data_IF_000792058966
#
_entry.id   IF_000792058966
#
_cell.length_a   1.000
_cell.length_b   1.000
_cell.length_c   1.000
_cell.angle_alpha   90.00
_cell.angle_beta   90.00
_cell.angle_gamma   90.00
#
_symmetry.space_group_name_H-M   'P 1'
#
loop_
_entity.id
_entity.type
_entity.pdbx_description
1 polymer ?
#
# COMPACT_ATOMS: atom_id res chain seq x y z
N UNK A 1 18.45 -56.94 18.71
CA UNK A 1 18.64 -55.92 19.36
C UNK A 1 19.10 -54.58 18.51
N UNK A 2 20.03 -54.90 17.67
CA UNK A 2 20.60 -53.86 16.52
C UNK A 2 20.00 -53.01 15.81
N UNK A 3 19.08 -54.11 15.08
CA UNK A 3 17.84 -53.90 14.20
C UNK A 3 17.22 -52.52 14.61
N UNK A 4 16.73 -52.85 15.87
CA UNK A 4 15.79 -51.95 16.31
C UNK A 4 16.32 -50.59 16.63
N UNK A 5 17.28 -50.23 17.23
CA UNK A 5 18.68 -49.48 17.15
C UNK A 5 18.08 -48.64 16.00
N UNK A 6 18.65 -49.46 15.30
CA UNK A 6 18.43 -48.44 13.36
C UNK A 6 17.78 -48.09 13.01
N UNK A 7 16.64 -48.61 13.10
CA UNK A 7 15.05 -48.23 12.80
C UNK A 7 15.07 -47.26 13.72
N UNK A 8 15.28 -46.77 14.96
CA UNK A 8 14.81 -45.66 15.67
C UNK A 8 15.46 -44.98 15.77
N UNK A 9 16.64 -44.89 15.15
CA UNK A 9 17.47 -43.74 14.72
C UNK A 9 16.78 -42.68 13.70
N UNK A 10 16.72 -44.00 12.82
CA UNK A 10 16.38 -43.56 10.79
C UNK A 10 14.64 -42.59 11.59
N UNK A 11 13.94 -43.35 12.15
CA UNK A 11 12.77 -42.23 12.59
C UNK A 11 12.95 -41.04 13.33
N UNK A 12 13.74 -40.74 14.36
CA UNK A 12 14.34 -39.58 14.66
C UNK A 12 15.20 -38.60 14.04
N UNK A 13 16.04 -39.74 12.69
CA UNK A 13 16.30 -38.11 12.58
C UNK A 13 15.18 -37.64 11.09
N UNK A 14 14.19 -38.66 10.91
CA UNK A 14 13.03 -38.67 10.16
C UNK A 14 12.18 -37.43 10.65
N UNK A 15 12.36 -37.43 12.16
CA UNK A 15 11.25 -36.56 12.65
C UNK A 15 12.20 -35.21 12.88
N UNK A 16 13.27 -35.14 12.98
CA UNK A 16 13.99 -33.82 12.57
C UNK A 16 14.00 -32.89 11.65
N UNK A 17 13.97 -33.61 10.75
CA UNK A 17 13.79 -33.10 9.37
C UNK A 17 12.55 -32.54 8.58
N UNK A 18 11.49 -33.18 9.36
CA UNK A 18 10.23 -32.64 9.17
C UNK A 18 10.09 -31.46 10.36
N UNK A 19 10.58 -30.95 11.13
CA UNK A 19 10.16 -30.27 11.81
C UNK A 19 10.45 -28.61 11.31
N UNK A 20 9.32 -27.98 11.02
CA UNK A 20 9.80 -26.44 11.43
C UNK A 20 10.08 -25.80 9.69
N UNK A 21 8.89 -25.80 9.03
CA UNK A 21 8.14 -24.97 8.09
C UNK A 21 7.67 -23.73 8.81
N UNK A 22 8.22 -23.24 9.49
CA UNK A 22 7.51 -21.78 9.55
C UNK A 22 7.20 -21.43 8.10
N UNK A 23 5.94 -21.00 8.20
CA UNK A 23 5.11 -20.68 7.22
C UNK A 23 5.83 -18.85 7.36
N UNK A 24 6.95 -18.53 7.11
CA UNK A 24 7.59 -16.96 6.90
C UNK A 24 6.56 -16.78 5.88
N UNK A 25 5.58 -16.10 6.38
CA UNK A 25 4.98 -14.83 5.77
C UNK A 25 5.86 -13.61 5.00
N UNK A 26 6.35 -13.01 4.52
CA UNK A 26 7.08 -11.82 3.71
C UNK A 26 6.02 -11.01 4.61
N UNK A 27 6.36 -9.55 5.47
CA UNK A 27 5.42 -8.58 5.65
C UNK A 27 5.50 -7.76 4.31
N UNK A 28 4.42 -7.01 4.76
CA UNK A 28 4.12 -6.26 2.56
C UNK A 28 5.18 -4.92 3.25
N UNK A 29 5.79 -5.15 1.92
CA UNK A 29 7.31 -4.41 1.69
C UNK A 29 5.86 -2.98 0.70
N UNK A 30 6.36 -1.90 0.92
CA UNK A 30 6.14 -0.67 0.35
C UNK A 30 6.82 -0.80 -0.83
N UNK A 31 7.00 -0.10 -1.93
CA UNK A 31 7.80 -0.24 -3.08
C UNK A 31 8.77 1.42 -2.43
N UNK A 32 10.17 1.51 -3.13
CA UNK A 32 11.20 2.37 -3.38
C UNK A 32 10.74 3.65 -4.06
N UNK A 33 10.84 5.08 -3.36
CA UNK A 33 10.13 6.13 -4.14
C UNK A 33 10.73 6.17 -5.98
N UNK A 34 9.35 6.56 -6.26
CA UNK A 34 10.04 6.65 -7.74
C UNK A 34 10.62 7.74 -7.95
N UNK A 35 10.45 8.76 -9.33
CA UNK A 35 10.47 10.03 -10.36
C UNK A 35 9.86 10.38 -8.63
N UNK A 36 9.82 11.97 -8.15
CA UNK A 36 9.45 12.48 -7.58
C UNK A 36 9.21 14.12 -8.27
N UNK A 37 8.22 14.32 -8.01
CA UNK A 37 7.92 16.41 -8.36
C UNK A 37 9.39 16.91 -8.11
N UNK A 38 9.49 17.45 -9.45
CA UNK A 38 10.95 18.22 -9.66
C UNK A 38 11.61 17.79 -10.87
N UNK A 39 11.43 16.37 -10.77
CA UNK A 39 12.06 15.46 -12.21
C UNK A 39 12.02 16.05 -13.34
N UNK A 40 12.60 15.62 -14.77
CA UNK A 40 11.94 15.89 -15.63
C UNK A 40 10.75 14.83 -16.35
N UNK A 41 11.22 13.56 -15.85
CA UNK A 41 10.88 11.97 -15.97
C UNK A 41 9.95 12.03 -14.86
N UNK A 42 9.55 12.94 -14.03
CA UNK A 42 7.95 12.52 -13.00
C UNK A 42 6.67 12.84 -14.28
N UNK A 43 6.58 13.75 -14.71
CA UNK A 43 5.70 13.59 -15.70
C UNK A 43 5.11 12.46 -16.28
N UNK A 44 6.54 12.23 -17.15
CA UNK A 44 6.26 11.10 -18.32
C UNK A 44 6.25 9.56 -17.03
N UNK A 45 6.75 9.34 -16.08
CA UNK A 45 6.24 8.48 -15.47
C UNK A 45 4.76 8.35 -15.17
N UNK A 46 4.15 9.59 -15.25
CA UNK A 46 2.71 10.17 -14.63
C UNK A 46 1.73 9.22 -15.68
N UNK A 47 1.92 9.88 -17.12
CA UNK A 47 1.54 10.13 -17.93
C UNK A 47 1.62 8.23 -18.64
N UNK A 48 2.75 7.77 -18.40
CA UNK A 48 2.91 5.93 -18.57
C UNK A 48 1.93 5.08 -17.38
N UNK A 49 1.78 5.84 -16.22
CA UNK A 49 0.97 5.14 -14.89
C UNK A 49 -0.64 4.93 -15.98
N UNK A 50 -0.87 6.60 -16.07
CA UNK A 50 -2.13 6.20 -16.37
C UNK A 50 -2.22 5.53 -17.93
N UNK A 51 -1.30 5.12 -18.86
CA UNK A 51 -1.27 5.02 -19.62
C UNK A 51 -1.21 3.01 -19.67
N UNK A 52 -0.75 2.94 -18.44
CA UNK A 52 -0.60 1.31 -18.48
C UNK A 52 -2.62 0.96 -17.44
N UNK A 53 -2.85 1.63 -17.07
CA UNK A 53 -4.12 1.62 -16.36
C UNK A 53 -5.00 0.96 -17.67
N UNK A 54 -4.93 1.02 -18.86
CA UNK A 54 -5.10 0.62 -20.04
C UNK A 54 -5.20 -0.55 -20.28
N UNK A 55 -3.52 -1.08 -20.21
CA UNK A 55 -3.52 -2.50 -20.17
C UNK A 55 -3.69 -3.41 -19.18
N UNK A 56 -4.33 -2.92 -17.91
CA UNK A 56 -4.85 -3.54 -16.62
C UNK A 56 -6.39 -4.26 -16.87
N UNK A 57 -6.17 -4.71 -17.98
CA UNK A 57 -7.97 -5.70 -18.24
C UNK A 57 -8.12 -6.43 -17.32
N UNK A 58 -9.61 -5.83 -16.92
CA UNK A 58 -10.47 -6.95 -15.91
C UNK A 58 -10.22 -6.75 -14.37
N UNK A 59 -11.00 -6.85 -13.73
CA UNK A 59 -11.12 -7.04 -12.19
C UNK A 59 -10.00 -6.78 -11.44
N UNK A 60 -9.18 -8.12 -11.42
CA UNK A 60 -8.04 -8.65 -10.59
C UNK A 60 -6.77 -7.81 -11.45
N UNK A 61 -6.85 -7.53 -12.55
CA UNK A 61 -5.64 -6.55 -12.86
C UNK A 61 -6.03 -5.18 -12.15
N UNK A 62 -7.06 -4.30 -12.36
CA UNK A 62 -7.66 -3.55 -11.77
C UNK A 62 -7.20 -2.97 -10.36
N UNK A 63 -7.33 -4.21 -9.07
CA UNK A 63 -6.90 -4.01 -8.03
C UNK A 63 -5.65 -4.07 -7.27
N UNK A 64 -4.69 -4.71 -8.31
CA UNK A 64 -3.44 -4.88 -8.61
C UNK A 64 -2.57 -3.31 -8.94
N UNK A 65 -3.44 -2.79 -10.16
CA UNK A 65 -2.95 -1.89 -10.74
C UNK A 65 -3.55 -0.43 -9.49
N UNK A 66 -4.45 -0.42 -8.97
CA UNK A 66 -4.59 0.50 -7.99
C UNK A 66 -4.12 0.26 -6.86
N UNK A 67 -3.93 -0.95 -6.06
CA UNK A 67 -2.87 -1.01 -4.95
C UNK A 67 -1.55 -0.57 -5.20
N UNK A 68 -0.91 -0.45 -6.31
CA UNK A 68 0.57 -0.62 -6.76
C UNK A 68 0.53 0.66 -6.60
N UNK A 69 -0.59 1.88 -7.48
CA UNK A 69 -0.20 3.49 -7.28
C UNK A 69 -0.55 3.99 -6.08
N UNK A 70 -1.32 3.43 -4.94
CA UNK A 70 -1.83 3.92 -3.93
C UNK A 70 -0.28 3.60 -3.13
N UNK A 71 0.23 2.53 -2.95
CA UNK A 71 1.67 2.10 -2.38
C UNK A 71 2.36 3.36 -3.21
N UNK A 72 2.53 3.61 -4.49
CA UNK A 72 3.52 4.47 -4.94
C UNK A 72 3.68 6.08 -3.95
N UNK A 73 2.35 5.93 -4.44
CA UNK A 73 1.90 7.95 -3.91
C UNK A 73 1.97 7.87 -2.15
N UNK A 74 1.72 6.28 -1.34
CA UNK A 74 2.41 6.83 0.12
C UNK A 74 2.95 7.30 0.59
N UNK A 75 4.40 6.23 -0.66
CA UNK A 75 5.91 6.74 -0.23
C UNK A 75 6.32 8.02 -0.81
N UNK A 76 5.71 8.71 -1.62
CA UNK A 76 6.09 9.64 -2.44
C UNK A 76 5.57 11.01 -1.26
N UNK A 77 3.91 10.49 -1.37
CA UNK A 77 3.68 11.94 -0.18
C UNK A 77 4.85 11.76 1.62
N UNK A 78 4.90 10.23 1.72
CA UNK A 78 6.03 10.19 2.71
C UNK A 78 7.09 11.74 2.74
N UNK A 79 7.96 10.93 1.93
CA UNK A 79 9.21 11.46 1.86
C UNK A 79 9.06 13.46 1.26
N UNK A 80 7.97 13.54 0.48
CA UNK A 80 7.61 14.87 0.23
C UNK A 80 7.30 15.83 1.51
N UNK A 81 6.90 14.68 2.69
CA UNK A 81 6.52 15.18 4.34
C UNK A 81 8.18 15.15 5.09
N UNK A 82 8.62 14.45 4.36
CA UNK A 82 9.95 14.44 5.34
C UNK A 82 11.19 15.69 4.27
N UNK A 83 11.10 15.87 3.20
CA UNK A 83 11.49 17.42 2.87
C UNK A 83 10.54 18.64 3.18
N UNK A 84 9.78 18.52 3.68
CA UNK A 84 8.58 19.60 4.03
C UNK A 84 7.90 20.12 2.47
N UNK A 85 7.86 19.85 1.95
CA UNK A 85 7.12 19.86 0.88
C UNK A 85 6.01 19.39 0.93
N UNK A 86 5.41 19.98 1.67
CA UNK A 86 3.83 19.80 2.17
C UNK A 86 2.97 19.80 1.23
N UNK A 87 2.97 20.84 0.00
CA UNK A 87 1.82 21.43 -1.02
C UNK A 87 1.19 19.96 -1.78
N UNK A 88 3.21 19.44 -1.90
CA UNK A 88 3.49 17.99 -2.95
C UNK A 88 3.05 17.10 -2.42
N UNK A 89 3.01 17.03 -0.37
CA UNK A 89 2.96 15.75 -0.15
C UNK A 89 1.27 15.29 -0.15
N UNK A 90 0.53 16.36 0.56
CA UNK A 90 -0.81 16.56 0.12
C UNK A 90 -1.60 15.98 -0.86
N UNK A 91 -1.19 16.60 -2.22
CA UNK A 91 -1.12 16.24 -3.53
C UNK A 91 -1.22 14.27 -3.84
N UNK A 92 0.15 14.05 -3.29
CA UNK A 92 0.75 13.06 -3.56
C UNK A 92 -0.62 11.72 -2.60
N UNK A 93 -0.23 12.16 -1.50
CA UNK A 93 -1.61 11.61 -0.21
C UNK A 93 -3.11 11.50 -0.84
N UNK A 94 -3.43 12.76 -1.59
CA UNK A 94 -4.62 13.00 -2.03
C UNK A 94 -4.68 11.64 -3.03
N UNK A 95 -3.84 11.75 -3.84
CA UNK A 95 -3.89 10.42 -5.44
C UNK A 95 -3.61 9.07 -4.51
N UNK A 96 -3.17 9.25 -3.69
CA UNK A 96 -3.19 7.76 -2.91
C UNK A 96 -4.45 7.36 -2.73
N UNK A 97 -5.11 8.07 -1.82
CA UNK A 97 -6.52 8.28 -1.52
C UNK A 97 -7.54 7.88 -2.46
N UNK A 98 -7.58 8.35 -4.08
CA UNK A 98 -8.11 7.95 -4.94
C UNK A 98 -7.78 6.64 -5.04
N UNK A 99 -6.72 6.26 -5.64
CA UNK A 99 -6.30 4.82 -6.05
C UNK A 99 -6.98 3.43 -5.12
N UNK A 100 -6.50 3.79 -3.59
CA UNK A 100 -7.12 2.75 -2.73
C UNK A 100 -8.19 3.01 -2.47
N UNK A 101 -9.43 3.89 -2.51
CA UNK A 101 -10.52 4.03 -2.36
C UNK A 101 -11.54 3.25 -3.23
N UNK A 102 -11.02 2.67 -4.25
CA UNK A 102 -11.62 1.63 -5.70
C UNK A 102 -11.33 0.41 -6.07
N UNK A 103 -11.02 0.19 -4.75
CA UNK A 103 -10.48 -0.71 -5.04
C UNK A 103 -11.64 -1.99 -4.02
N UNK A 104 -12.31 -1.75 -3.21
CA UNK A 104 -13.90 -2.85 -3.16
C UNK A 104 -14.54 -3.00 -3.80
N UNK A 105 -14.82 -1.91 -4.89
CA UNK A 105 -15.26 -1.64 -5.81
C UNK A 105 -14.99 -3.14 -7.18
N UNK A 106 -13.52 -2.99 -7.20
CA UNK A 106 -13.25 -4.25 -8.18
C UNK A 106 -13.01 -5.64 -7.70
N UNK A 107 -12.77 -5.57 -6.35
CA UNK A 107 -13.12 -6.56 -5.72
C UNK A 107 -14.66 -7.33 -5.30
N UNK A 108 -15.40 -6.41 -5.87
CA UNK A 108 -17.02 -7.31 -5.63
C UNK A 108 -17.09 -7.43 -6.73
N UNK A 109 -16.90 -6.55 -8.01
CA UNK A 109 -16.79 -6.98 -9.05
C UNK A 109 -16.06 -8.22 -9.74
N UNK A 110 -15.19 -8.58 -9.08
CA UNK A 110 -14.36 -10.10 -9.33
C UNK A 110 -15.19 -10.93 -8.73
N UNK A 111 -15.58 -10.55 -7.70
CA UNK A 111 -16.41 -11.81 -6.79
C UNK A 111 -17.92 -12.55 -7.17
N UNK A 112 -18.25 -10.91 -7.86
CA UNK A 112 -19.90 -11.34 -9.34
C UNK A 112 -19.03 -12.22 -10.38
N UNK A 113 -18.02 -11.97 -10.46
CA UNK A 113 -17.56 -12.96 -12.43
C UNK A 113 -17.14 -13.87 -11.49
N UNK A 114 -17.50 -14.81 -10.39
CA UNK A 114 -16.61 -16.06 -9.75
C UNK A 114 -15.25 -16.35 -9.41
N UNK A 115 -14.42 -14.79 -9.61
CA UNK A 115 -12.65 -15.04 -9.25
C UNK A 115 -12.85 -14.95 -8.15
N UNK A 116 -11.72 -15.99 -7.32
CA UNK A 116 -11.76 -16.06 -6.60
C UNK A 116 -10.23 -15.22 -5.86
N UNK A 117 -10.72 -13.96 -4.77
CA UNK A 117 -9.76 -12.97 -4.46
C UNK A 117 -9.52 -12.94 -3.07
N UNK A 118 -9.53 -13.93 -3.10
CA UNK A 118 -8.74 -13.69 -1.22
C UNK A 118 -7.61 -13.25 -0.88
N UNK A 119 -6.70 -13.78 -1.96
CA UNK A 119 -5.46 -13.61 -1.73
C UNK A 119 -4.87 -11.82 -2.15
N UNK A 120 -6.00 -11.76 -2.48
CA UNK A 120 -5.96 -10.28 -3.11
C UNK A 120 -6.48 -9.61 -2.45
N UNK A 121 -7.59 -9.84 -1.52
CA UNK A 121 -8.06 -9.24 -0.54
C UNK A 121 -7.39 -9.14 0.85
N UNK A 122 -6.55 -10.68 1.10
CA UNK A 122 -5.36 -10.03 1.95
C UNK A 122 -4.07 -9.37 1.77
N UNK A 123 -4.30 -9.23 0.35
CA UNK A 123 -3.10 -8.12 0.00
C UNK A 123 -3.18 -6.96 0.39
N UNK A 124 -4.55 -6.67 0.27
CA UNK A 124 -5.10 -4.85 0.01
C UNK A 124 -5.37 -4.99 2.02
N UNK A 125 -5.51 -5.66 2.47
CA UNK A 125 -5.49 -5.71 4.07
C UNK A 125 -3.97 -5.38 4.45
N UNK A 126 -3.52 -6.25 3.96
CA UNK A 126 -1.54 -6.11 4.55
C UNK A 126 -1.24 -4.32 3.93
N UNK A 127 -1.65 -3.99 3.09
CA UNK A 127 -1.11 -2.92 2.01
C UNK A 127 -1.73 -1.63 3.24
N UNK A 128 -3.30 -1.82 3.40
CA UNK A 128 -3.95 -0.66 4.37
C UNK A 128 -3.11 -0.57 5.98
N UNK A 129 -2.30 -1.81 6.47
CA UNK A 129 -1.95 -1.97 7.81
C UNK A 129 -0.51 -0.89 7.45
N UNK A 130 0.23 -1.43 6.71
CA UNK A 130 1.46 -0.78 6.14
C UNK A 130 1.05 0.57 5.57
N UNK A 131 0.20 0.80 5.00
CA UNK A 131 -0.29 3.03 4.54
C UNK A 131 -0.74 2.97 6.23
N UNK A 132 -1.08 2.98 7.10
CA UNK A 132 -1.59 3.31 8.41
C UNK A 132 -0.38 3.60 9.14
N UNK A 133 0.36 2.39 9.14
CA UNK A 133 2.02 3.14 9.99
C UNK A 133 2.49 3.91 9.69
N UNK A 134 2.86 3.94 8.22
CA UNK A 134 3.52 5.27 7.58
C UNK A 134 2.73 6.37 7.88
N UNK A 135 1.14 6.41 7.36
CA UNK A 135 0.52 7.67 7.97
C UNK A 135 0.49 8.34 9.29
N UNK A 136 0.57 7.63 10.32
CA UNK A 136 0.77 7.71 11.82
C UNK A 136 1.97 7.91 11.98
N UNK A 137 3.17 8.07 11.52
CA UNK A 137 4.28 8.29 11.69
C UNK A 137 4.62 9.62 10.93
N UNK A 138 4.09 9.70 9.67
CA UNK A 138 3.89 11.17 9.60
C UNK A 138 3.41 11.88 10.29
N UNK A 139 2.03 12.06 10.60
CA UNK A 139 0.82 12.74 11.69
C UNK A 139 1.81 12.67 12.81
N UNK A 140 2.69 11.90 13.22
CA UNK A 140 3.60 12.18 14.33
C UNK A 140 4.59 13.31 14.45
N UNK A 141 4.98 13.57 13.13
CA UNK A 141 6.21 14.51 12.75
C UNK A 141 5.83 15.76 12.12
N UNK A 142 4.70 15.79 11.01
CA UNK A 142 4.29 16.98 10.54
C UNK A 142 3.42 17.64 11.38
N UNK A 143 3.44 19.23 10.87
CA UNK A 143 3.15 20.44 11.44
C UNK A 143 1.16 19.97 11.46
N UNK A 144 0.42 20.17 12.80
CA UNK A 144 -1.20 20.07 12.23
C UNK A 144 -1.29 20.50 10.97
N UNK A 145 -1.11 21.77 10.65
CA UNK A 145 -1.53 22.57 9.48
C UNK A 145 -0.47 23.56 9.17
N UNK A 146 -0.42 23.75 7.96
CA UNK A 146 0.91 24.67 7.41
C UNK A 146 -0.15 25.67 6.44
N UNK A 147 0.04 27.10 5.99
CA UNK A 147 0.06 28.09 5.77
C UNK A 147 1.40 28.17 4.44
N UNK A 148 0.50 27.58 3.60
CA UNK A 148 1.54 28.04 2.11
C UNK A 148 1.62 29.60 1.74
N UNK A 149 2.23 30.07 1.60
CA UNK A 149 2.58 31.56 0.93
C UNK A 149 3.29 31.53 -0.25
N UNK A 150 2.60 31.26 -1.34
CA UNK A 150 3.29 31.32 -3.19
C UNK A 150 3.66 32.61 -3.47
N UNK A 151 4.76 33.29 -3.99
CA UNK A 151 5.30 34.13 -4.50
C UNK A 151 4.43 35.10 -5.76
N UNK A 152 3.23 34.31 -6.26
CA UNK A 152 2.25 35.14 -7.43
C UNK A 152 0.78 34.95 -6.87
N UNK A 153 0.55 33.93 -6.13
CA UNK A 153 -1.19 33.75 -5.69
C UNK A 153 -1.83 34.02 -4.50
N UNK A 154 -3.00 33.37 -3.94
CA UNK A 154 -3.38 33.66 -2.81
C UNK A 154 -2.23 32.35 -1.85
N UNK A 155 -2.44 33.03 -0.38
CA UNK A 155 -1.82 31.63 0.37
C UNK A 155 -3.18 30.64 0.30
N UNK A 156 -2.39 29.50 0.64
CA UNK A 156 -3.25 28.20 1.02
C UNK A 156 -3.10 27.41 2.17
N UNK A 157 -4.42 27.19 3.50
CA UNK A 157 -4.18 26.54 4.44
C UNK A 157 -4.27 25.20 4.30
N UNK A 158 -2.72 24.73 4.65
CA UNK A 158 -3.65 23.00 4.42
C UNK A 158 -3.44 22.62 5.54
N UNK A 159 -4.69 21.82 6.05
CA UNK A 159 -4.74 21.12 7.15
C UNK A 159 -4.33 19.34 7.19
N UNK A 160 -3.22 19.44 7.41
CA UNK A 160 -2.42 18.30 7.23
C UNK A 160 -3.03 17.09 8.10
N UNK A 161 -3.30 17.42 9.62
CA UNK A 161 -3.95 16.64 10.43
C UNK A 161 -5.27 15.67 10.12
N UNK A 162 -6.36 16.59 9.49
CA UNK A 162 -7.64 16.10 8.91
C UNK A 162 -7.55 15.44 7.86
N UNK A 163 -6.13 15.81 6.72
CA UNK A 163 -5.85 15.08 5.72
C UNK A 163 -5.75 13.52 6.27
N UNK A 164 -4.43 13.59 7.16
CA UNK A 164 -4.10 12.34 6.92
C UNK A 164 -5.09 11.08 7.89
N UNK A 165 -5.90 11.78 8.76
CA UNK A 165 -6.87 10.86 9.37
C UNK A 165 -7.98 10.47 8.50
N UNK A 166 -8.43 11.49 7.44
CA UNK A 166 -8.92 10.95 6.53
C UNK A 166 -8.56 9.76 5.75
N UNK A 167 -7.28 10.02 5.03
CA UNK A 167 -6.36 8.47 4.62
C UNK A 167 -6.45 7.61 5.36
N UNK A 168 -6.28 7.34 6.58
CA UNK A 168 -6.41 6.33 7.36
C UNK A 168 -7.76 5.46 7.80
N UNK A 169 -8.73 6.86 7.86
CA UNK A 169 -10.23 6.04 7.78
C UNK A 169 -10.81 5.89 6.70
N UNK A 170 -10.05 5.59 5.17
CA UNK A 170 -10.00 5.26 4.23
C UNK A 170 -9.78 3.92 3.94
N UNK A 171 -8.24 3.77 4.31
CA UNK A 171 -7.75 2.17 4.66
C UNK A 171 -8.81 1.48 5.68
N UNK A 172 -9.04 1.91 6.29
CA UNK A 172 -9.91 1.46 7.90
C UNK A 172 -11.31 0.67 7.04
N UNK A 173 -12.09 1.89 5.99
CA UNK A 173 -13.08 1.29 5.53
C UNK A 173 -12.82 0.72 4.70
N UNK A 174 -11.70 0.64 3.63
CA UNK A 174 -11.54 -0.37 2.60
C UNK A 174 -11.68 -1.85 3.32
N UNK A 175 -10.84 -1.94 4.41
CA UNK A 175 -10.37 -3.27 5.07
C UNK A 175 -12.03 -4.11 5.54
N UNK A 176 -13.14 -3.31 6.09
CA UNK A 176 -14.21 -3.45 6.47
C UNK A 176 -14.74 -3.93 5.75
N UNK A 177 -15.41 -3.30 4.68
CA UNK A 177 -16.06 -3.45 3.43
C UNK A 177 -15.26 -4.65 3.10
N UNK A 178 -14.22 -5.46 3.15
CA UNK A 178 -13.34 -6.04 2.47
C UNK A 178 -13.81 -7.83 3.26
N UNK A 179 -14.63 -7.73 4.40
CA UNK A 179 -14.99 -8.47 5.20
C UNK A 179 -16.42 -8.97 5.25
N UNK A 180 -17.00 -7.85 4.80
CA UNK A 180 -18.43 -8.80 4.61
C UNK A 180 -18.87 -9.45 3.19
#
# INVERSE_FOLDING_TARGET
MKKFLLHAGIAIFLSLVIGHWSLVRAAYTLPYPSYMPGNKLYNVSRILDILKGYWYFGNIAQIKYHIGLSDKYVVEAKTLFEYQQYLLAVDALNRSNEEFSVIPEYIRKAMLEGKDVRNLSETVRSAAVKHTEVLTTINATVPKSFLWVPEKSASIQLDIQSLILQSVAIRGRTVSELSE
#
